data_IF_761472476498
#
_entry.id   IF_761472476498
#
_cell.length_a   1.000
_cell.length_b   1.000
_cell.length_c   1.000
_cell.angle_alpha   90.00
_cell.angle_beta   90.00
_cell.angle_gamma   90.00
#
_symmetry.space_group_name_H-M   'P 1'
#
loop_
_entity.id
_entity.type
_entity.pdbx_description
1 polymer ?
#
# COMPACT_ATOMS: atom_id res chain seq x y z
N UNK A 1 6.26 0.06 6.71
CA UNK A 1 6.44 -0.26 4.89
C UNK A 1 7.35 1.25 4.53
N UNK A 2 8.31 0.87 4.26
CA UNK A 2 9.28 2.10 3.56
C UNK A 2 8.84 2.21 1.86
N UNK A 3 9.47 3.26 0.88
CA UNK A 3 8.99 3.78 -0.08
C UNK A 3 9.28 2.99 -1.17
N UNK A 4 10.34 2.11 -0.91
CA UNK A 4 10.74 0.90 -1.71
C UNK A 4 9.46 -0.52 -1.78
N UNK A 5 9.17 -0.91 -0.70
CA UNK A 5 8.29 -1.34 -0.63
C UNK A 5 6.62 -0.70 -1.22
N UNK A 6 6.31 0.24 -0.94
CA UNK A 6 5.21 1.10 -1.35
C UNK A 6 4.98 1.27 -2.79
N UNK A 7 6.41 1.41 -3.47
CA UNK A 7 6.75 1.76 -5.29
C UNK A 7 6.19 -0.21 -5.58
N UNK A 8 6.80 -0.99 -4.88
CA UNK A 8 6.26 -2.43 -5.18
C UNK A 8 5.27 -2.55 -5.36
N UNK A 9 3.97 -2.37 -4.21
CA UNK A 9 2.75 -2.47 -3.82
C UNK A 9 2.55 -1.68 -5.02
N UNK A 10 2.34 -0.53 -5.40
CA UNK A 10 1.47 0.33 -6.44
C UNK A 10 2.12 -0.35 -7.73
N UNK A 11 3.17 -0.83 -8.41
CA UNK A 11 3.54 -1.39 -9.67
C UNK A 11 2.53 -2.83 -9.27
N UNK A 12 2.70 -3.43 -8.33
CA UNK A 12 1.46 -4.62 -8.52
C UNK A 12 0.12 -4.52 -8.79
N UNK A 13 -0.65 -3.07 -8.10
CA UNK A 13 -1.94 -2.64 -8.38
C UNK A 13 -1.50 -2.36 -9.27
N UNK A 14 -0.70 -1.99 -10.48
CA UNK A 14 -0.98 -1.58 -12.04
C UNK A 14 -1.47 -0.13 -11.84
N UNK A 15 -1.73 0.56 -10.91
CA UNK A 15 -2.71 2.03 -10.86
C UNK A 15 -1.13 3.11 -10.65
N UNK A 16 -1.90 4.26 -11.84
CA UNK A 16 -1.37 5.41 -11.32
C UNK A 16 -1.46 5.80 -10.44
N UNK A 17 -0.44 7.04 -9.90
CA UNK A 17 -0.47 7.63 -8.65
C UNK A 17 -2.02 8.81 -8.35
N UNK A 18 -2.64 8.58 -9.08
CA UNK A 18 -4.06 9.38 -9.20
C UNK A 18 -4.94 8.27 -8.76
N UNK A 19 -4.95 7.27 -9.59
CA UNK A 19 -5.77 5.84 -8.95
C UNK A 19 -5.74 5.29 -7.58
N UNK A 20 -4.45 5.50 -6.98
CA UNK A 20 -3.88 5.07 -5.87
C UNK A 20 -4.60 6.02 -4.52
N UNK A 21 -4.24 7.51 -4.97
CA UNK A 21 -4.68 8.55 -4.15
C UNK A 21 -6.42 8.24 -4.28
N UNK A 22 -7.12 8.02 -4.92
CA UNK A 22 -8.19 7.66 -5.18
C UNK A 22 -8.97 6.15 -4.46
N UNK A 23 -8.22 4.96 -4.36
CA UNK A 23 -8.43 4.05 -3.55
C UNK A 23 -7.59 4.06 -2.30
N UNK A 24 -7.45 4.99 -1.86
CA UNK A 24 -7.03 5.24 -0.45
C UNK A 24 -7.70 6.07 0.14
N UNK A 25 -8.42 7.26 -0.58
CA UNK A 25 -9.22 8.69 0.07
C UNK A 25 -7.87 9.37 0.72
N UNK A 26 -7.44 9.98 -0.18
CA UNK A 26 -5.94 10.65 0.02
C UNK A 26 -5.56 11.28 -1.23
N UNK A 27 -4.55 12.69 -0.85
CA UNK A 27 -4.36 13.45 -2.03
C UNK A 27 -3.14 12.59 -2.68
N UNK A 28 -3.23 12.70 -4.03
CA UNK A 28 -1.37 12.62 -4.85
C UNK A 28 -0.39 12.69 -4.63
N UNK A 29 -0.65 13.90 -4.17
CA UNK A 29 0.65 14.55 -3.49
C UNK A 29 0.80 14.18 -2.48
N UNK A 30 0.24 13.41 -1.81
CA UNK A 30 0.61 11.89 -0.29
C UNK A 30 1.21 10.89 -1.11
N UNK A 31 0.84 10.59 -2.03
CA UNK A 31 1.01 9.32 -2.70
C UNK A 31 2.42 9.62 -3.45
N UNK A 32 2.80 10.88 -4.03
CA UNK A 32 4.13 11.29 -4.75
C UNK A 32 5.01 11.16 -3.55
N UNK A 33 4.77 11.58 -2.17
CA UNK A 33 5.51 12.29 -1.10
C UNK A 33 5.60 10.75 -0.11
N UNK A 34 5.05 9.57 0.05
CA UNK A 34 5.29 8.07 -0.03
C UNK A 34 6.37 7.55 -1.19
N UNK A 35 6.06 7.64 -2.35
CA UNK A 35 6.81 7.38 -2.80
C UNK A 35 8.50 7.17 -2.43
N UNK A 36 8.53 8.45 -2.86
CA UNK A 36 10.32 9.31 -2.64
C UNK A 36 10.64 9.54 -1.28
N UNK A 37 9.87 8.70 0.26
CA UNK A 37 10.65 8.91 1.03
C UNK A 37 10.75 10.53 1.60
N UNK A 38 9.65 11.18 0.90
CA UNK A 38 9.22 12.87 1.48
C UNK A 38 8.68 12.93 2.68
N UNK A 39 7.88 11.72 2.71
CA UNK A 39 6.76 11.29 4.21
C UNK A 39 6.88 10.12 4.53
N UNK A 40 6.54 10.25 5.53
CA UNK A 40 7.02 8.46 6.21
C UNK A 40 5.19 8.06 5.93
N UNK A 41 4.84 6.77 5.28
CA UNK A 41 3.86 6.14 5.04
C UNK A 41 2.75 5.54 6.23
N UNK A 42 1.67 6.57 6.54
CA UNK A 42 1.11 6.05 8.09
C UNK A 42 0.86 4.84 7.52
N UNK A 43 0.36 4.04 9.09
CA UNK A 43 0.01 2.68 9.08
C UNK A 43 -1.33 2.31 8.61
N UNK A 44 -2.36 3.10 8.39
CA UNK A 44 -3.85 3.30 7.91
C UNK A 44 -3.60 2.92 6.61
N UNK A 45 -2.55 3.90 5.67
CA UNK A 45 -2.44 3.53 4.36
C UNK A 45 -1.98 2.25 4.38
N UNK A 46 -0.85 2.04 5.00
CA UNK A 46 -0.07 0.69 4.89
C UNK A 46 -1.17 -0.73 4.43
N UNK A 47 -2.02 -0.78 5.95
CA UNK A 47 -3.09 -1.57 5.37
C UNK A 47 -3.95 -1.46 4.80
N UNK A 48 -5.09 -0.40 3.89
CA UNK A 48 -5.35 -0.04 2.77
C UNK A 48 -4.41 -0.73 1.60
N UNK A 49 -3.49 -0.34 1.44
CA UNK A 49 -2.98 -1.09 0.10
C UNK A 49 -2.22 -2.14 0.21
N UNK A 50 -2.02 -3.27 1.71
CA UNK A 50 -2.41 -4.46 1.27
C UNK A 50 -3.25 -5.36 1.36
N UNK A 51 -4.43 -4.65 1.84
CA UNK A 51 -5.72 -5.20 1.22
C UNK A 51 -6.14 -4.96 0.41
N UNK A 52 -5.91 -3.96 -0.10
CA UNK A 52 -6.12 -3.79 -1.76
C UNK A 52 -5.93 -4.75 -2.62
N UNK A 53 -4.31 -5.18 -2.69
CA UNK A 53 -3.31 -6.18 -2.93
C UNK A 53 -3.83 -7.55 -3.07
N UNK A 54 -4.18 -7.92 -1.39
CA UNK A 54 -4.74 -9.24 -1.18
C UNK A 54 -6.03 -9.55 -2.04
N UNK A 55 -7.01 -8.43 -2.52
CA UNK A 55 -8.43 -8.26 -2.67
C UNK A 55 -8.42 -8.16 -4.70
N UNK A 56 -7.08 -8.05 -5.14
CA UNK A 56 -6.76 -7.65 -6.38
C UNK A 56 -6.21 -8.65 -7.13
N UNK A 57 -5.33 -9.86 -6.19
CA UNK A 57 -4.59 -10.55 -6.57
C UNK A 57 -4.29 -12.30 -6.08
N UNK A 58 -6.15 -11.92 -5.93
CA UNK A 58 -6.59 -13.07 -5.12
C UNK A 58 -5.69 -15.18 -4.51
N UNK A 59 -4.69 -14.92 -5.99
CA UNK A 59 -3.74 -15.74 -5.94
C UNK A 59 -2.52 -15.98 -5.22
N UNK A 60 -1.92 -14.76 -4.15
CA UNK A 60 -0.98 -14.68 -3.71
C UNK A 60 -1.11 -14.51 -2.64
N UNK A 61 -2.59 -14.81 -1.78
CA UNK A 61 -3.34 -14.65 -0.36
C UNK A 61 -1.81 -15.41 0.73
N UNK A 62 -1.29 -16.39 0.83
CA UNK A 62 -0.03 -16.24 1.71
C UNK A 62 1.13 -15.48 1.73
N UNK A 63 1.40 -14.59 0.85
CA UNK A 63 2.72 -14.15 0.62
C UNK A 63 2.37 -12.61 1.40
N UNK A 64 1.01 -12.27 1.41
CA UNK A 64 0.61 -10.89 1.67
C UNK A 64 -0.52 -11.02 3.09
N UNK A 65 -0.56 -12.47 3.27
CA UNK A 65 -1.48 -12.60 4.38
C UNK A 65 -0.41 -12.32 5.70
N UNK A 66 0.32 -12.33 5.57
CA UNK A 66 2.02 -12.25 6.35
C UNK A 66 2.20 -11.15 6.58
N UNK A 67 2.24 -10.66 5.54
CA UNK A 67 2.34 -8.61 5.55
C UNK A 67 0.98 -8.13 6.29
N UNK A 68 -0.51 -8.82 6.01
CA UNK A 68 -1.19 -8.57 7.05
C UNK A 68 -1.25 -8.43 8.24
N UNK A 69 -0.86 -9.79 8.76
CA UNK A 69 -0.24 -10.15 9.81
C UNK A 69 0.61 -9.34 10.74
N UNK A 70 1.82 -8.87 9.75
CA UNK A 70 3.18 -7.90 10.47
C UNK A 70 2.32 -6.78 10.89
N UNK A 71 1.90 -6.43 10.23
CA UNK A 71 0.26 -4.71 10.34
C UNK A 71 -0.85 -4.35 11.36
N UNK A 72 -1.31 -5.94 11.09
CA UNK A 72 -2.66 -5.75 12.04
C UNK A 72 -2.14 -6.72 13.46
N UNK A 73 -0.93 -7.04 13.79
CA UNK A 73 -0.75 -7.70 15.11
C UNK A 73 -0.13 -6.62 16.50
N UNK A 74 -0.47 -5.48 15.72
CA UNK A 74 -0.34 -4.39 17.11
C UNK A 74 -1.57 -3.83 17.21
N UNK A 75 -2.78 -4.82 17.04
CA UNK A 75 -3.92 -4.21 17.97
C UNK A 75 -4.64 -5.12 18.77
#
# INVERSE_FOLDING_TARGET
MTSDEFREVEALLASSHADMATQLGISEVSVKRYATDAQPVPVHVTRLMVALLVLRQGRQQARYAELLARYHSDT
#
